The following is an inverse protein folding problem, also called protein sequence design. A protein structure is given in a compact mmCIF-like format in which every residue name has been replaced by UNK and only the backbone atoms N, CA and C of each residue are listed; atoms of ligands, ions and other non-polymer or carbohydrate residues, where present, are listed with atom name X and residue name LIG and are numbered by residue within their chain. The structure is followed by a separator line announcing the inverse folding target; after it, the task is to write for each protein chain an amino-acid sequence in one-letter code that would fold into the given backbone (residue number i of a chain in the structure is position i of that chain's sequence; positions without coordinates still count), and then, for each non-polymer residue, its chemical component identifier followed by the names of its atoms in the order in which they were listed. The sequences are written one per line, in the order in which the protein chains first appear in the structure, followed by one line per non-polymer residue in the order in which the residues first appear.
data_IF_734850175247
#
_entry.id   IF_734850175247
#
_cell.length_a   1.000
_cell.length_b   1.000
_cell.length_c   1.000
_cell.angle_alpha   90.00
_cell.angle_beta   90.00
_cell.angle_gamma   90.00
#
_symmetry.space_group_name_H-M   'P 1'
#
loop_
_entity.id
_entity.type
_entity.pdbx_description
1 polymer ?
#
# COMPACT_ATOMS: atom_id res chain seq x y z
N UNK A 1 1.19 -23.63 4.80
CA UNK A 1 0.07 -23.39 5.09
C UNK A 1 -0.58 -21.85 5.12
N UNK A 2 0.12 -20.98 4.63
CA UNK A 2 -0.21 -19.36 4.06
C UNK A 2 -1.03 -18.87 2.68
N UNK A 3 -0.95 -20.17 1.67
CA UNK A 3 -1.93 -19.63 0.51
C UNK A 3 -3.89 -19.65 0.22
N UNK A 4 -3.84 -20.49 1.65
CA UNK A 4 -5.60 -20.51 1.62
C UNK A 4 -6.01 -19.13 2.32
N UNK A 5 -5.21 -18.18 3.36
CA UNK A 5 -5.03 -17.04 3.50
C UNK A 5 -5.63 -15.74 2.94
N UNK A 6 -4.45 -16.10 1.62
CA UNK A 6 -4.49 -14.99 0.30
C UNK A 6 -5.19 -14.99 -0.16
N UNK A 7 -6.00 -15.99 -1.18
CA UNK A 7 -7.33 -16.30 -1.47
C UNK A 7 -8.63 -15.55 -0.97
N UNK A 8 -8.70 -15.37 0.35
CA UNK A 8 -9.68 -15.26 0.96
C UNK A 8 -9.39 -13.64 1.68
N UNK A 9 -8.67 -13.20 1.52
CA UNK A 9 -8.51 -11.76 1.97
C UNK A 9 -8.18 -11.31 0.58
N UNK A 10 -8.27 -11.62 -1.01
CA UNK A 10 -7.90 -11.08 -2.08
C UNK A 10 -9.87 -10.50 -2.59
N UNK A 11 -10.61 -12.21 -1.87
CA UNK A 11 -12.01 -12.11 -2.37
C UNK A 11 -12.90 -11.25 -1.38
N UNK A 12 -12.18 -10.70 -0.53
CA UNK A 12 -13.04 -9.98 0.74
C UNK A 12 -12.76 -8.29 -0.09
N UNK A 13 -11.26 -8.43 -0.04
CA UNK A 13 -11.14 -7.10 -0.38
C UNK A 13 -12.03 -6.60 -1.74
N UNK A 14 -12.02 -7.38 -2.99
CA UNK A 14 -13.41 -7.50 -4.04
C UNK A 14 -14.62 -6.91 -3.86
N UNK A 15 -14.80 -7.94 -3.03
CA UNK A 15 -16.30 -7.45 -2.44
C UNK A 15 -16.30 -6.13 -1.67
N UNK A 16 -15.32 -4.98 -1.09
CA UNK A 16 -15.45 -4.09 -0.48
C UNK A 16 -15.52 -3.13 -1.70
N UNK A 17 -16.34 -2.37 -1.52
CA UNK A 17 -16.95 -1.15 -2.79
C UNK A 17 -15.61 -0.37 -3.05
N UNK A 18 -14.32 -0.15 -2.88
CA UNK A 18 -13.67 0.65 -2.69
C UNK A 18 -13.54 2.16 -3.83
N UNK A 19 -13.81 1.96 -5.16
CA UNK A 19 -14.69 2.81 -6.07
C UNK A 19 -15.33 3.80 -5.29
N UNK A 20 -16.58 3.49 -4.41
CA UNK A 20 -17.61 4.24 -4.24
C UNK A 20 -16.95 4.95 -2.84
N UNK A 21 -15.88 4.14 -1.91
CA UNK A 21 -15.26 5.35 -0.99
C UNK A 21 -14.13 6.63 -1.26
N UNK A 22 -13.34 5.86 -2.72
CA UNK A 22 -12.29 6.73 -2.85
C UNK A 22 -12.89 7.98 -3.68
N UNK A 23 -13.64 7.46 -4.32
CA UNK A 23 -14.96 8.82 -4.81
C UNK A 23 -15.66 9.35 -4.05
N UNK A 24 -16.23 9.02 -3.09
CA UNK A 24 -17.43 9.42 -1.83
C UNK A 24 -16.72 11.08 -1.39
N UNK A 25 -17.58 12.07 -0.99
CA UNK A 25 -17.74 12.63 -0.39
C UNK A 25 -16.26 13.31 0.47
N UNK A 26 -16.35 12.04 1.29
CA UNK A 26 -15.04 12.47 1.99
C UNK A 26 -13.86 11.81 1.57
N UNK A 27 -13.70 11.13 -0.02
CA UNK A 27 -12.60 10.87 -0.39
C UNK A 27 -11.17 11.14 0.29
N UNK A 28 -10.17 9.98 1.19
CA UNK A 28 -9.37 9.77 1.85
C UNK A 28 -8.52 10.16 0.96
N UNK A 29 -8.26 9.46 -0.04
CA UNK A 29 -6.96 10.13 -1.12
C UNK A 29 -6.27 11.66 -0.93
N UNK A 30 -7.57 12.45 -0.20
CA UNK A 30 -7.56 14.05 -0.62
C UNK A 30 -6.06 14.54 1.04
N UNK A 31 -6.58 13.02 1.72
CA UNK A 31 -6.24 13.94 3.10
C UNK A 31 -5.25 13.00 3.86
N UNK A 32 -5.07 11.30 3.63
CA UNK A 32 -3.83 10.58 3.75
C UNK A 32 -2.51 10.94 3.18
N UNK A 33 -1.49 10.89 3.59
CA UNK A 33 -0.10 11.03 3.41
C UNK A 33 0.14 10.24 1.71
N UNK A 34 0.84 11.17 1.23
CA UNK A 34 1.04 11.21 -0.32
C UNK A 34 1.87 9.88 -0.63
N UNK A 35 2.97 9.58 0.54
CA UNK A 35 4.05 8.54 0.04
C UNK A 35 2.43 7.01 0.23
N UNK A 36 2.08 6.90 1.09
CA UNK A 36 0.63 5.90 1.43
C UNK A 36 -0.56 5.63 0.47
N UNK A 37 -0.48 6.98 -0.35
CA UNK A 37 -1.61 7.07 -1.42
C UNK A 37 -0.73 6.22 -2.54
N UNK A 38 0.26 6.86 -2.85
CA UNK A 38 0.89 6.52 -4.29
C UNK A 38 1.00 4.72 -3.94
N UNK A 39 1.78 4.41 -2.68
CA UNK A 39 1.52 2.76 -2.13
C UNK A 39 0.09 1.87 -2.64
N UNK A 40 -0.37 2.90 -2.38
CA UNK A 40 -1.84 2.23 -1.89
C UNK A 40 -2.31 2.06 -3.38
N UNK A 41 -2.22 2.79 -4.41
CA UNK A 41 -2.61 3.11 -5.63
C UNK A 41 -2.05 2.37 -6.65
N UNK A 42 -0.91 1.84 -6.41
CA UNK A 42 0.32 0.79 -7.14
C UNK A 42 0.00 -0.61 -6.84
N UNK A 43 -0.11 -0.65 -4.99
CA UNK A 43 -0.42 -2.29 -5.02
C UNK A 43 -2.20 -2.23 -5.60
N UNK A 44 -3.34 -1.11 -5.58
CA UNK A 44 -4.51 -1.39 -5.69
C UNK A 44 -4.42 -1.88 -7.93
N UNK A 45 -3.87 -1.86 -8.17
CA UNK A 45 -3.79 -1.69 -9.25
C UNK A 45 -3.03 -2.98 -10.11
N UNK A 46 -2.01 -3.17 -9.39
CA UNK A 46 -1.36 -4.75 -9.93
C UNK A 46 -2.01 -5.30 -9.36
N UNK A 47 -3.34 -5.44 -8.23
CA UNK A 47 -3.85 -6.77 -8.00
C UNK A 47 -5.27 -6.73 -8.32
N UNK A 48 -5.18 -5.50 -9.60
CA UNK A 48 -6.81 -5.44 -10.50
C UNK A 48 -8.04 -5.48 -9.99
N UNK A 49 -8.07 -4.62 -8.74
CA UNK A 49 -8.90 -4.46 -7.66
C UNK A 49 -9.31 -3.20 -7.84
N UNK A 50 -8.86 -1.79 -7.83
CA UNK A 50 -9.37 -0.97 -8.48
C UNK A 50 -7.91 0.13 -8.74
N UNK A 51 -8.42 1.16 -9.89
CA UNK A 51 -7.85 1.74 -10.18
C UNK A 51 -8.27 3.12 -10.19
N UNK A 52 -6.80 4.04 -8.92
CA UNK A 52 -7.43 5.38 -8.63
C UNK A 52 -6.79 6.25 -8.76
N UNK A 53 -5.54 5.83 -9.89
CA UNK A 53 -5.09 7.36 -10.85
C UNK A 53 -5.70 8.47 -10.81
N UNK A 54 -6.75 8.81 -11.38
CA UNK A 54 -7.76 9.57 -12.05
C UNK A 54 -8.01 10.25 -11.15
N UNK A 55 -8.18 9.84 -9.70
CA UNK A 55 -9.09 10.28 -8.46
C UNK A 55 -8.25 11.24 -7.94
N UNK A 56 -6.81 10.36 -7.72
CA UNK A 56 -5.68 10.49 -7.33
C UNK A 56 -5.09 12.28 -8.23
N UNK A 57 -5.20 11.85 -9.88
CA UNK A 57 -4.77 13.29 -9.98
C UNK A 57 -6.04 14.51 -10.24
N UNK A 58 -6.88 14.19 -9.82
CA UNK A 58 -8.21 15.47 -9.64
C UNK A 58 -8.36 15.57 -8.62
N UNK A 59 -7.84 14.86 -7.14
CA UNK A 59 -7.38 15.58 -6.38
C UNK A 59 -6.29 16.68 -6.30
N UNK A 60 -5.37 16.27 -6.61
CA UNK A 60 -4.30 17.16 -6.91
C UNK A 60 -4.47 18.67 -7.60
N UNK A 61 -5.62 18.62 -8.20
CA UNK A 61 -5.91 19.79 -9.21
C UNK A 61 -7.08 20.53 -7.90
N UNK A 62 -8.22 19.92 -7.38
CA UNK A 62 -8.93 20.60 -6.29
C UNK A 62 -7.65 21.44 -5.19
N UNK A 63 -6.31 21.03 -5.08
CA UNK A 63 -5.29 21.66 -4.33
C UNK A 63 -5.02 23.14 -4.67
N UNK A 64 -5.24 23.78 -5.82
CA UNK A 64 -4.58 24.91 -6.45
C UNK A 64 -5.20 25.85 -6.33
N UNK A 65 -4.07 26.69 -5.47
CA UNK A 65 -4.76 28.06 -4.83
C UNK A 65 -5.10 29.46 -5.22
N UNK A 66 -6.70 28.87 -5.14
CA UNK A 66 -7.54 30.38 -5.18
C UNK A 66 -7.08 31.46 -4.30
N UNK A 67 -6.54 32.68 -5.15
CA UNK A 67 -6.09 33.70 -4.48
C UNK A 67 -6.74 34.16 -3.47
N UNK A 68 -7.90 33.76 -3.17
CA UNK A 68 -8.77 34.41 -1.47
C UNK A 68 -9.05 33.58 -0.77
N UNK A 69 -8.31 33.04 0.40
CA UNK A 69 -8.66 32.82 1.38
C UNK A 69 -7.42 32.15 2.25
N UNK A 70 -6.92 32.85 3.33
CA UNK A 70 -5.75 32.50 3.95
C UNK A 70 -5.64 31.31 4.82
N UNK A 71 -6.88 30.06 4.28
CA UNK A 71 -6.88 29.07 5.02
C UNK A 71 -6.64 27.74 4.22
N UNK A 72 -5.02 27.85 3.75
CA UNK A 72 -4.57 26.37 3.64
C UNK A 72 -3.93 25.40 4.50
N UNK A 73 -4.01 25.81 5.27
CA UNK A 73 -2.84 24.84 6.45
C UNK A 73 -3.23 23.56 5.96
N UNK A 74 -2.23 22.84 5.27
CA UNK A 74 -1.67 22.06 5.63
C UNK A 74 -2.52 20.65 6.30
N UNK A 75 -3.95 19.61 5.53
CA UNK A 75 -4.44 19.07 6.00
C UNK A 75 -3.86 17.14 5.94
N UNK A 76 -2.68 16.98 5.64
CA UNK A 76 -1.80 16.41 5.55
C UNK A 76 -1.62 15.87 6.93
N UNK A 77 -2.29 14.67 7.10
CA UNK A 77 -2.24 13.61 8.56
C UNK A 77 -0.38 13.86 8.82
N UNK A 78 -0.14 13.80 10.13
CA UNK A 78 1.25 13.47 10.60
C UNK A 78 1.71 12.09 10.61
N UNK A 79 3.16 12.10 9.91
CA UNK A 79 3.96 10.67 9.70
C UNK A 79 4.46 10.07 10.86
N UNK A 80 3.11 9.72 11.87
CA UNK A 80 4.25 9.06 13.26
C UNK A 80 3.19 7.87 13.05
N UNK A 81 3.85 6.36 12.54
CA UNK A 81 3.18 5.11 12.71
C UNK A 81 4.02 4.36 13.52
N UNK A 82 2.87 3.94 14.72
CA UNK A 82 3.40 3.89 16.07
C UNK A 82 4.19 2.43 16.09
N UNK A 83 4.38 1.79 14.35
CA UNK A 83 5.13 0.08 14.29
C UNK A 83 5.76 0.37 12.99
N UNK A 84 6.91 1.65 12.87
CA UNK A 84 7.47 1.65 12.30
C UNK A 84 8.88 1.23 12.45
N UNK A 85 10.00 0.95 11.55
CA UNK A 85 11.03 -0.56 12.05
C UNK A 85 11.61 0.37 13.66
N UNK A 86 12.14 -0.70 14.44
CA UNK A 86 12.39 -0.72 15.76
C UNK A 86 13.69 -1.16 15.50
N UNK A 87 14.62 0.43 15.58
CA UNK A 87 16.22 0.61 15.60
C UNK A 87 16.66 0.11 17.19
N UNK A 88 16.35 0.04 17.94
CA UNK A 88 17.31 -0.09 18.71
C UNK A 88 17.94 -1.73 19.26
N UNK A 89 19.09 -1.20 19.09
CA UNK A 89 19.92 -2.30 18.72
C UNK A 89 19.66 -3.65 20.11
N UNK A 90 19.88 -3.25 21.38
CA UNK A 90 19.83 -4.04 22.59
C UNK A 90 18.35 -4.95 22.84
N UNK A 91 17.04 -4.33 22.56
CA UNK A 91 15.91 -4.51 22.89
C UNK A 91 14.95 -5.04 21.14
N UNK A 92 15.92 -4.94 20.07
CA UNK A 92 15.35 -5.47 18.94
C UNK A 92 15.06 -7.09 18.40
N UNK A 93 15.89 -7.17 19.50
CA UNK A 93 16.04 -9.07 19.67
C UNK A 93 14.50 -9.65 20.29
N UNK A 94 14.00 -9.05 20.92
CA UNK A 94 12.61 -9.15 21.78
C UNK A 94 11.71 -9.32 20.41
N UNK A 95 11.73 -8.62 19.20
CA UNK A 95 10.47 -8.63 18.34
C UNK A 95 10.75 -9.73 17.25
N UNK A 96 12.00 -10.01 17.06
CA UNK A 96 12.14 -11.25 16.05
C UNK A 96 11.25 -11.97 16.13
N UNK A 97 10.60 -11.96 14.34
CA UNK A 97 9.78 -13.00 14.07
C UNK A 97 8.04 -12.47 14.88
N UNK A 98 8.42 -11.34 15.14
CA UNK A 98 6.57 -10.49 15.85
C UNK A 98 6.34 -9.58 14.94
N UNK A 99 7.87 -8.55 14.51
CA UNK A 99 7.35 -7.38 13.63
C UNK A 99 7.41 -8.31 12.07
N UNK A 100 6.96 -7.28 11.36
CA UNK A 100 6.79 -7.76 9.82
C UNK A 100 7.35 -7.40 9.16
N UNK A 101 8.43 -7.24 8.78
CA UNK A 101 9.16 -6.34 7.71
C UNK A 101 8.81 -6.03 6.26
N UNK A 102 9.28 -4.92 5.85
CA UNK A 102 8.32 -4.35 4.54
C UNK A 102 9.66 -5.22 3.80
N UNK A 103 9.56 -6.11 2.39
CA UNK A 103 10.17 -5.94 1.54
C UNK A 103 9.96 -5.79 0.48
N UNK A 104 10.29 -5.23 -0.49
CA UNK A 104 10.31 -5.02 -1.44
C UNK A 104 10.14 -5.84 -2.74
N UNK A 105 10.83 -6.77 -2.69
CA UNK A 105 11.31 -8.29 -3.21
C UNK A 105 9.28 -9.05 -3.00
N UNK A 106 8.50 -8.72 -1.94
CA UNK A 106 7.02 -9.52 -2.32
C UNK A 106 6.85 -8.46 -3.28
N UNK A 107 7.15 -7.79 -3.77
CA UNK A 107 6.45 -6.72 -5.02
C UNK A 107 6.92 -7.75 -6.05
N UNK A 108 5.82 -8.62 -6.77
CA UNK A 108 6.30 -9.32 -7.87
C UNK A 108 6.88 -7.65 -8.83
N UNK A 109 8.35 -7.79 -9.30
CA UNK A 109 8.50 -6.83 -10.98
C UNK A 109 8.04 -5.74 -11.20
N UNK A 110 8.57 -4.61 -10.72
CA UNK A 110 8.37 -2.67 -10.96
C UNK A 110 9.40 -3.58 -12.47
N UNK A 111 8.88 -3.05 -13.42
CA UNK A 111 9.98 -2.18 -14.43
C UNK A 111 8.30 -2.44 -15.53
N UNK A 112 8.70 -0.95 -15.97
CA UNK A 112 7.65 -0.33 -17.06
C UNK A 112 8.67 -0.93 -18.29
N UNK A 113 8.70 -2.51 -18.80
CA UNK A 113 8.79 -2.33 -20.32
C UNK A 113 7.77 -2.73 -21.26
N UNK A 114 7.03 -2.56 -21.92
CA UNK A 114 6.01 -3.44 -22.62
C UNK A 114 6.73 -4.14 -23.68
N UNK A 115 6.64 -5.25 -23.36
CA UNK A 115 7.13 -6.99 -23.98
C UNK A 115 7.56 -7.69 -22.78
N UNK A 116 6.93 -8.29 -21.96
CA UNK A 116 7.39 -9.88 -21.52
C UNK A 116 5.88 -10.43 -20.68
N UNK A 117 6.13 -11.78 -21.02
CA UNK A 117 4.66 -12.53 -20.48
C UNK A 117 4.73 -12.40 -18.81
N UNK A 118 3.84 -11.98 -18.47
CA UNK A 118 3.50 -11.98 -17.00
C UNK A 118 4.25 -13.88 -16.10
N UNK A 119 4.89 -13.62 -16.49
CA UNK A 119 5.12 -14.77 -15.46
C UNK A 119 4.92 -14.81 -13.77
N UNK A 120 3.71 -15.04 -13.39
CA UNK A 120 3.26 -14.85 -11.63
C UNK A 120 4.07 -15.88 -11.49
N UNK A 121 5.24 -15.69 -10.52
CA UNK A 121 5.73 -16.63 -9.52
C UNK A 121 5.22 -17.53 -9.08
N UNK A 122 4.68 -18.88 -9.95
CA UNK A 122 3.94 -20.03 -9.30
C UNK A 122 4.57 -21.29 -8.10
N UNK A 123 5.17 -19.81 -7.35
CA UNK A 123 5.67 -21.07 -5.82
C UNK A 123 6.22 -19.36 -4.98
N UNK A 124 6.01 -19.28 -4.31
CA UNK A 124 6.76 -18.90 -3.01
C UNK A 124 7.44 -19.89 -2.11
N UNK A 125 7.52 -21.37 -2.14
CA UNK A 125 8.23 -22.18 -2.00
C UNK A 125 9.23 -22.23 -1.46
N UNK A 126 9.97 -20.72 -1.22
CA UNK A 126 11.54 -20.54 -0.91
C UNK A 126 11.48 -19.73 0.91
N UNK A 127 10.52 -19.41 1.15
CA UNK A 127 10.41 -19.10 2.64
C UNK A 127 10.19 -20.06 3.20
N UNK A 128 11.16 -21.34 3.34
CA UNK A 128 11.22 -22.60 4.47
C UNK A 128 12.04 -21.49 4.92
N UNK A 129 11.45 -21.56 6.10
CA UNK A 129 12.38 -21.45 7.99
C UNK A 129 12.57 -22.03 8.26
N UNK A 130 14.14 -22.96 7.54
CA UNK A 130 14.67 -24.16 8.13
C UNK A 130 14.36 -24.59 9.96
N UNK A 131 13.61 -24.47 10.60
CA UNK A 131 13.48 -24.94 12.01
C UNK A 131 14.62 -25.25 12.37
N UNK A 132 15.67 -25.24 13.35
CA UNK A 132 16.62 -25.80 13.42
C UNK A 132 15.82 -27.61 15.20
N UNK A 133 16.91 -28.66 14.47
CA UNK A 133 16.51 -29.52 14.70
C UNK A 133 17.70 -29.48 16.19
#
# INVERSE_FOLDING_TARGET
MCTCTYYSGLSFLCKLNIDRIITSKLNPLKVCLGSVVELFASIMSKYEIVYCYSVIEENKRCYLPVLTTPTSGNTSLETIFPFDPYHLKRSSKYLIGLYREWNEDNEGVVSADDNESILIPSSIDSLIIESPN
#
